data_IF_990844027913
#
_entry.id   IF_990844027913
#
_cell.length_a   1.000
_cell.length_b   1.000
_cell.length_c   1.000
_cell.angle_alpha   90.00
_cell.angle_beta   90.00
_cell.angle_gamma   90.00
#
_symmetry.space_group_name_H-M   'P 1'
#
loop_
_entity.id
_entity.type
_entity.pdbx_description
1 polymer ?
#
# COMPACT_ATOMS: atom_id res chain seq x y z
N UNK A 1 -11.74 -16.76 10.46
CA UNK A 1 -12.40 -16.40 9.68
C UNK A 1 -12.12 -16.51 8.25
N UNK A 2 -12.67 -17.34 7.62
CA UNK A 2 -12.23 -17.42 6.15
C UNK A 2 -11.97 -16.95 5.62
N UNK A 3 -10.62 -16.35 5.08
CA UNK A 3 -10.49 -14.98 4.44
C UNK A 3 -10.83 -15.80 2.82
N UNK A 4 -11.64 -14.66 2.52
CA UNK A 4 -12.49 -14.91 0.89
C UNK A 4 -11.26 -14.85 0.26
N UNK A 5 -10.32 -15.42 -0.64
CA UNK A 5 -9.85 -15.52 -1.56
C UNK A 5 -9.40 -14.81 -2.26
N UNK A 6 -10.57 -13.39 -2.83
CA UNK A 6 -10.78 -12.83 -3.50
C UNK A 6 -10.52 -11.26 -3.21
N UNK A 7 -10.73 -11.00 -1.57
CA UNK A 7 -10.43 -10.45 -0.72
C UNK A 7 -8.88 -10.25 -0.34
N UNK A 8 -8.10 -10.99 -0.46
CA UNK A 8 -6.83 -11.74 -0.14
C UNK A 8 -6.12 -11.05 -1.48
N UNK A 9 -6.28 -11.09 -2.37
CA UNK A 9 -6.11 -11.36 -3.69
C UNK A 9 -5.97 -9.64 -4.35
N UNK A 10 -6.80 -9.11 -3.93
CA UNK A 10 -7.27 -7.40 -4.11
C UNK A 10 -6.22 -6.53 -2.76
N UNK A 11 -5.81 -7.17 -1.81
CA UNK A 11 -5.08 -6.69 -0.66
C UNK A 11 -3.69 -6.76 -1.16
N UNK A 12 -3.66 -8.08 -1.75
CA UNK A 12 -2.17 -8.43 -2.60
C UNK A 12 -1.81 -7.32 -3.77
N UNK A 13 -2.66 -7.46 -4.47
CA UNK A 13 -2.57 -6.38 -5.57
C UNK A 13 -2.52 -5.06 -5.33
N UNK A 14 -3.08 -4.34 -3.85
CA UNK A 14 -3.19 -2.97 -3.72
C UNK A 14 -1.43 -2.84 -3.27
N UNK A 15 -1.23 -3.82 -2.97
CA UNK A 15 0.51 -4.15 -1.73
C UNK A 15 1.22 -3.83 -3.26
N UNK A 16 1.30 -4.21 -4.34
CA UNK A 16 2.07 -4.19 -5.99
C UNK A 16 2.19 -2.43 -6.20
N UNK A 17 1.08 -1.40 -5.38
CA UNK A 17 1.63 -0.13 -5.93
C UNK A 17 2.64 0.53 -5.21
N UNK A 18 2.86 0.03 -3.79
CA UNK A 18 4.72 -0.01 -3.56
C UNK A 18 5.57 -0.10 -4.34
N UNK A 19 6.31 0.95 -4.52
CA UNK A 19 7.38 1.14 -5.47
C UNK A 19 8.66 0.03 -5.16
N UNK A 20 9.38 -1.22 -5.39
CA UNK A 20 10.19 -2.12 -4.92
C UNK A 20 11.11 -1.40 -4.81
N UNK A 21 11.59 -0.45 -5.16
CA UNK A 21 12.98 0.38 -4.66
C UNK A 21 12.91 1.00 -3.41
N UNK A 22 11.57 1.35 -3.00
CA UNK A 22 11.29 2.56 -1.56
C UNK A 22 11.10 0.93 -0.26
N UNK A 23 10.53 -0.05 -0.82
CA UNK A 23 10.30 -0.80 -0.01
C UNK A 23 11.63 -1.64 0.09
N UNK A 24 12.46 -1.47 -0.99
CA UNK A 24 14.07 -2.44 -0.95
C UNK A 24 15.09 -1.11 0.58
N UNK A 25 14.73 0.12 0.21
CA UNK A 25 15.09 0.76 1.34
C UNK A 25 14.90 0.71 2.60
N UNK A 26 13.06 0.35 3.15
CA UNK A 26 12.63 0.18 4.43
C UNK A 26 13.16 -0.79 4.78
N UNK A 27 13.26 -2.05 3.91
CA UNK A 27 13.74 -3.45 4.16
C UNK A 27 15.58 -3.09 4.75
N UNK A 28 15.93 -2.23 4.14
CA UNK A 28 17.15 -2.20 4.06
C UNK A 28 17.58 -1.17 5.78
N UNK A 29 16.50 -0.57 5.92
CA UNK A 29 16.70 0.11 6.88
C UNK A 29 16.35 -0.79 8.58
N UNK A 30 15.27 -1.47 8.54
CA UNK A 30 14.98 -2.26 9.19
C UNK A 30 16.04 -3.08 9.50
N UNK A 31 16.80 -3.80 8.59
CA UNK A 31 17.59 -4.77 8.50
C UNK A 31 18.84 -4.38 9.12
N UNK A 32 19.32 -2.98 9.00
CA UNK A 32 20.31 -2.52 10.05
C UNK A 32 20.24 -2.65 10.96
N UNK A 33 18.70 -2.06 11.30
CA UNK A 33 18.35 -2.06 12.80
C UNK A 33 18.82 -2.60 13.62
N UNK A 34 18.30 -3.95 13.19
CA UNK A 34 18.20 -5.73 13.50
C UNK A 34 19.55 -5.55 13.70
N UNK A 35 20.62 -5.80 12.78
CA UNK A 35 22.11 -5.90 12.77
C UNK A 35 23.02 -5.43 14.29
N UNK A 36 22.55 -4.17 14.43
CA UNK A 36 22.85 -3.43 15.92
C UNK A 36 22.09 -3.91 16.85
N UNK A 37 21.18 -4.27 17.10
CA UNK A 37 20.42 -4.93 18.19
C UNK A 37 21.32 -6.54 18.65
N UNK A 38 21.66 -7.16 17.87
CA UNK A 38 22.55 -8.32 17.93
C UNK A 38 21.75 -9.79 18.15
N UNK A 39 20.39 -9.39 17.98
CA UNK A 39 19.55 -11.06 17.92
C UNK A 39 19.25 -11.74 16.84
N UNK A 40 20.23 -12.58 16.41
CA UNK A 40 20.33 -13.74 15.35
C UNK A 40 19.64 -14.57 14.67
N UNK A 41 18.19 -14.44 15.59
CA UNK A 41 17.35 -15.22 15.57
C UNK A 41 16.35 -13.99 14.29
N UNK A 42 16.40 -13.03 15.03
CA UNK A 42 15.41 -12.01 13.74
C UNK A 42 16.26 -12.08 12.81
N UNK A 43 17.28 -11.49 12.64
CA UNK A 43 17.65 -11.18 11.28
C UNK A 43 17.99 -12.04 10.22
N UNK A 44 17.89 -13.01 10.31
CA UNK A 44 17.74 -14.36 9.38
C UNK A 44 16.13 -14.60 8.66
N UNK A 45 15.47 -14.53 9.75
CA UNK A 45 13.23 -14.37 9.31
C UNK A 45 13.12 -13.16 8.87
N UNK A 46 14.09 -11.42 9.16
CA UNK A 46 13.72 -10.32 8.77
C UNK A 46 14.37 -10.35 6.87
N UNK A 47 15.41 -11.28 6.84
CA UNK A 47 16.00 -11.39 5.35
C UNK A 47 15.25 -12.24 4.69
N UNK A 48 14.61 -13.20 4.97
CA UNK A 48 14.01 -14.12 4.29
C UNK A 48 12.38 -13.81 3.87
N UNK A 49 12.02 -12.94 5.06
CA UNK A 49 10.83 -12.34 4.49
C UNK A 49 10.50 -10.68 3.83
N UNK A 50 12.21 -10.33 4.00
CA UNK A 50 12.22 -9.32 2.94
C UNK A 50 12.51 -9.64 1.29
N UNK A 51 13.05 -10.54 1.43
CA UNK A 51 13.83 -11.08 -0.06
C UNK A 51 12.05 -11.66 -0.32
N UNK A 52 11.44 -12.52 -0.20
CA UNK A 52 9.79 -12.91 -0.46
C UNK A 52 9.04 -12.39 -0.97
N UNK A 53 8.55 -10.92 0.20
CA UNK A 53 8.27 -9.29 -0.24
C UNK A 53 8.61 -8.94 -1.58
N UNK A 54 10.00 -8.72 -1.39
CA UNK A 54 10.53 -7.98 -2.92
C UNK A 54 10.70 -8.24 -4.00
N UNK A 55 10.93 -9.71 -4.12
CA UNK A 55 11.26 -10.95 -5.52
C UNK A 55 10.23 -11.63 -5.63
N UNK A 56 9.55 -12.01 -4.61
CA UNK A 56 8.29 -13.44 -4.50
C UNK A 56 9.29 -14.66 -4.97
N UNK A 57 9.13 -15.61 -3.55
CA UNK A 57 9.66 -16.46 -3.85
C UNK A 57 9.20 -17.96 -4.54
N UNK A 58 10.41 -18.71 -5.58
CA UNK A 58 10.15 -19.68 -6.16
C UNK A 58 9.72 -21.04 -5.77
N UNK A 59 9.10 -20.84 -4.95
CA UNK A 59 8.07 -21.96 -4.16
C UNK A 59 6.37 -21.58 -4.43
N UNK A 60 5.75 -22.47 -4.42
CA UNK A 60 4.47 -23.08 -4.76
C UNK A 60 4.03 -22.03 -3.31
N UNK A 61 3.40 -20.98 -3.07
CA UNK A 61 3.25 -19.68 -1.69
C UNK A 61 2.93 -18.90 -2.19
N UNK A 62 1.94 -18.37 -3.09
CA UNK A 62 0.42 -17.82 -3.05
C UNK A 62 1.06 -16.09 -2.14
N UNK A 63 1.89 -15.65 -2.48
CA UNK A 63 1.97 -13.89 -2.53
C UNK A 63 2.07 -13.42 -3.78
N UNK A 64 2.39 -14.34 -5.09
CA UNK A 64 2.21 -13.11 -6.32
C UNK A 64 1.79 -13.95 -7.35
N UNK A 65 0.50 -14.94 -7.20
CA UNK A 65 -0.01 -15.45 -8.40
C UNK A 65 -0.92 -14.99 -9.41
N UNK A 66 -0.55 -13.31 -9.30
CA UNK A 66 -1.30 -12.17 -10.50
C UNK A 66 0.74 -11.85 -11.21
N UNK A 67 1.99 -12.29 -10.58
CA UNK A 67 2.86 -11.52 -11.09
C UNK A 67 2.88 -10.10 -11.17
N UNK A 68 4.25 -9.77 -10.18
CA UNK A 68 3.97 -7.79 -10.26
C UNK A 68 4.36 -7.33 -11.37
N UNK A 69 3.83 -6.14 -12.04
CA UNK A 69 3.96 -5.42 -13.04
C UNK A 69 5.51 -5.28 -13.75
N UNK A 70 5.55 -4.45 -14.88
CA UNK A 70 6.90 -4.33 -15.15
C UNK A 70 7.96 -3.94 -14.44
N UNK A 71 7.22 -3.05 -13.73
CA UNK A 71 8.25 -2.02 -12.58
C UNK A 71 8.64 -3.53 -11.32
N UNK A 72 8.07 -4.09 -10.92
CA UNK A 72 8.44 -4.97 -9.94
C UNK A 72 9.36 -6.10 -10.53
N UNK A 73 9.24 -6.57 -11.88
CA UNK A 73 9.65 -7.38 -12.86
C UNK A 73 11.09 -6.82 -12.99
N UNK A 74 11.04 -5.49 -13.44
CA UNK A 74 13.10 -4.43 -13.95
C UNK A 74 13.54 -4.85 -12.79
N UNK A 75 13.29 -4.28 -11.27
CA UNK A 75 13.60 -4.57 -10.48
C UNK A 75 14.18 -5.53 -9.78
N UNK A 76 13.32 -6.76 -9.84
CA UNK A 76 13.81 -7.93 -9.42
C UNK A 76 15.13 -8.81 -10.47
N UNK A 77 14.89 -8.18 -11.73
CA UNK A 77 15.87 -8.62 -12.50
C UNK A 77 17.53 -7.87 -12.39
N UNK A 78 17.42 -6.70 -11.83
CA UNK A 78 18.30 -5.71 -11.68
C UNK A 78 18.73 -6.09 -10.12
N UNK A 79 18.11 -6.39 -9.23
CA UNK A 79 18.56 -6.14 -8.19
C UNK A 79 18.62 -7.77 -7.20
N UNK A 80 18.04 -8.50 -7.84
CA UNK A 80 17.73 -10.37 -7.04
C UNK A 80 19.12 -10.65 -7.05
N UNK A 81 19.85 -10.55 -7.98
CA UNK A 81 21.35 -11.37 -8.39
C UNK A 81 22.50 -10.77 -7.34
N UNK A 82 22.06 -9.03 -7.41
CA UNK A 82 23.01 -8.65 -6.65
C UNK A 82 23.30 -8.79 -4.95
N UNK A 83 21.70 -8.65 -4.37
CA UNK A 83 21.51 -8.84 -3.43
C UNK A 83 21.41 -10.40 -2.91
N UNK A 84 21.78 -11.75 -3.64
CA UNK A 84 22.46 -12.87 -3.26
C UNK A 84 23.89 -12.64 -3.49
N UNK A 85 24.19 -11.81 -4.47
CA UNK A 85 25.91 -12.15 -4.27
C UNK A 85 26.16 -11.29 -2.92
N UNK A 86 25.94 -10.29 -2.23
CA UNK A 86 26.36 -9.52 -1.35
C UNK A 86 25.90 -10.05 -0.31
N UNK A 87 24.76 -10.38 0.19
CA UNK A 87 24.23 -11.09 1.36
C UNK A 87 24.86 -12.98 1.33
N UNK A 88 24.35 -13.34 0.56
CA UNK A 88 24.42 -15.05 -0.16
C UNK A 88 23.36 -15.44 -0.09
N UNK A 89 23.59 -16.51 -0.37
CA UNK A 89 21.84 -17.30 -0.28
C UNK A 89 21.85 -17.57 1.24
N UNK A 90 20.33 -17.11 0.99
CA UNK A 90 19.05 -16.66 2.55
C UNK A 90 19.91 -16.32 3.53
N UNK A 91 20.77 -15.06 2.64
CA UNK A 91 21.47 -14.67 4.20
C UNK A 91 22.65 -15.24 4.54
N UNK A 92 23.28 -16.25 4.61
CA UNK A 92 24.59 -17.12 4.64
C UNK A 92 25.79 -16.07 5.21
N UNK A 93 25.77 -14.54 4.62
CA UNK A 93 27.08 -13.91 4.59
C UNK A 93 26.66 -12.85 5.74
N UNK A 94 25.21 -12.63 6.15
CA UNK A 94 24.80 -11.87 6.93
C UNK A 94 25.30 -11.91 8.26
N UNK A 95 25.79 -13.10 8.91
CA UNK A 95 26.20 -13.39 10.42
C UNK A 95 27.35 -12.85 10.42
N UNK A 96 28.57 -13.11 9.62
CA UNK A 96 29.65 -11.99 9.56
C UNK A 96 29.60 -10.78 9.48
N UNK A 97 28.42 -10.07 8.96
CA UNK A 97 28.37 -8.49 8.38
C UNK A 97 28.24 -7.91 9.29
N UNK A 98 28.78 -6.60 9.45
CA UNK A 98 28.64 -5.77 10.71
C UNK A 98 27.14 -4.47 9.40
N UNK A 99 26.46 -3.51 10.65
CA UNK A 99 25.26 -3.18 9.44
C UNK A 99 25.80 -1.84 9.06
N UNK A 100 27.33 -1.22 9.34
CA UNK A 100 28.00 -0.60 8.23
C UNK A 100 28.01 -0.78 7.01
N UNK A 101 28.44 -2.15 6.65
CA UNK A 101 28.83 -3.10 5.22
C UNK A 101 27.81 -3.12 4.57
N UNK A 102 26.64 -3.78 5.73
CA UNK A 102 25.32 -4.03 4.82
C UNK A 102 24.73 -2.90 4.88
N UNK A 103 24.92 -1.72 4.97
CA UNK A 103 24.38 -0.36 4.91
C UNK A 103 25.18 0.11 3.63
N UNK A 104 26.30 0.03 3.35
CA UNK A 104 27.20 0.17 2.19
C UNK A 104 26.29 -0.78 1.31
N UNK A 105 26.65 -1.98 1.09
CA UNK A 105 26.18 -2.66 0.07
C UNK A 105 24.79 -2.61 -0.78
N UNK A 106 23.49 -2.21 0.23
CA UNK A 106 22.32 -1.98 0.29
C UNK A 106 22.31 -0.22 -0.51
N UNK A 107 23.20 0.22 -0.42
CA UNK A 107 23.42 1.43 -1.14
C UNK A 107 23.71 1.42 -2.62
N UNK A 108 24.97 0.51 -2.98
CA UNK A 108 25.73 0.30 -3.87
C UNK A 108 24.76 -0.54 -4.57
N UNK A 109 24.11 -1.68 -4.50
CA UNK A 109 22.72 -2.27 -4.99
C UNK A 109 21.74 -0.88 -5.51
N UNK A 110 21.03 -0.57 -4.56
CA UNK A 110 19.91 0.53 -5.03
C UNK A 110 20.11 1.67 -5.93
N UNK A 111 22.01 2.04 -6.02
CA UNK A 111 22.29 3.13 -6.91
C UNK A 111 22.37 2.55 -8.33
N UNK A 112 22.54 0.68 -8.71
CA UNK A 112 22.57 0.66 -9.68
C UNK A 112 21.09 0.14 -10.46
N UNK A 113 19.90 0.45 -9.50
CA UNK A 113 18.46 0.18 -10.09
C UNK A 113 18.19 1.68 -10.36
N UNK A 114 17.58 1.88 -11.72
CA UNK A 114 17.29 2.88 -12.54
C UNK A 114 15.57 2.63 -12.33
N UNK A 115 14.71 3.72 -11.48
CA UNK A 115 13.31 3.68 -11.22
C UNK A 115 12.35 3.95 -12.62
N UNK A 116 11.58 2.98 -12.60
CA UNK A 116 10.69 3.19 -13.45
C UNK A 116 9.99 4.47 -13.38
N UNK A 117 9.21 4.85 -14.39
CA UNK A 117 8.08 5.78 -13.62
C UNK A 117 6.82 5.66 -14.49
N UNK A 118 6.18 4.63 -13.68
CA UNK A 118 4.69 4.16 -14.51
C UNK A 118 3.71 5.07 -14.75
N UNK A 119 2.94 5.23 -15.68
CA UNK A 119 2.03 6.41 -15.97
C UNK A 119 0.51 5.20 -16.17
N UNK A 120 0.75 3.72 -16.60
CA UNK A 120 -0.60 2.60 -16.57
C UNK A 120 -0.29 2.10 -15.38
N UNK A 121 -1.28 1.69 -14.57
CA UNK A 121 -2.24 0.86 -13.61
C UNK A 121 -1.35 -0.81 -13.51
N UNK A 122 -1.31 -1.30 -14.54
CA UNK A 122 -1.05 -2.24 -15.07
C UNK A 122 0.78 -2.84 -14.99
N UNK A 123 1.31 -1.19 -15.28
CA UNK A 123 3.05 -1.56 -15.04
C UNK A 123 3.08 -1.74 -13.61
N UNK A 124 2.39 -1.53 -12.72
CA UNK A 124 2.03 -1.72 -10.95
C UNK A 124 1.76 -3.22 -10.51
N UNK A 125 0.56 -2.86 -11.32
CA UNK A 125 -0.21 -4.03 -10.93
C UNK A 125 -1.07 -4.67 -11.65
N UNK A 126 -1.08 -5.99 -12.70
CA UNK A 126 -1.23 -6.28 -13.87
C UNK A 126 -2.91 -7.14 -13.05
N UNK A 127 -3.27 -7.35 -11.94
CA UNK A 127 -4.45 -7.89 -11.59
C UNK A 127 -5.70 -6.82 -11.17
N UNK A 128 -5.08 -5.44 -10.73
CA UNK A 128 -6.02 -4.19 -10.72
C UNK A 128 -6.54 -4.25 -11.90
N UNK A 129 -5.44 -3.20 -13.34
CA UNK A 129 -6.19 -3.39 -14.25
C UNK A 129 -6.68 -4.17 -14.64
N UNK A 130 -6.66 -5.61 -15.14
CA UNK A 130 -7.45 -6.59 -15.68
C UNK A 130 -8.39 -7.09 -14.70
N UNK A 131 -8.67 -6.23 -13.48
CA UNK A 131 -10.04 -7.09 -12.44
C UNK A 131 -11.46 -6.42 -12.95
N UNK A 132 -12.28 -7.05 -13.32
CA UNK A 132 -13.90 -7.16 -13.81
C UNK A 132 -14.71 -7.67 -12.96
N UNK A 133 -15.69 -6.74 -12.55
CA UNK A 133 -16.62 -7.32 -11.69
C UNK A 133 -17.40 -8.74 -12.56
N UNK A 134 -17.62 -8.31 -14.22
CA UNK A 134 -18.31 -9.43 -15.14
C UNK A 134 -17.70 -10.83 -14.91
N UNK A 135 -16.56 -11.08 -14.59
CA UNK A 135 -15.57 -12.45 -14.49
C UNK A 135 -15.96 -13.08 -13.52
N UNK A 136 -16.75 -12.44 -12.32
CA UNK A 136 -16.62 -13.04 -10.68
C UNK A 136 -18.10 -13.24 -10.40
N UNK A 137 -17.93 -14.58 -9.99
CA UNK A 137 -19.35 -14.49 -8.78
C UNK A 137 -19.36 -13.75 -7.56
N UNK A 138 -18.03 -13.99 -7.05
CA UNK A 138 -18.28 -12.81 -5.54
C UNK A 138 -17.67 -11.33 -6.02
N UNK A 139 -18.93 -10.15 -5.69
CA UNK A 139 -18.04 -9.48 -5.42
C UNK A 139 -17.43 -8.31 -4.58
N UNK A 140 -16.76 -7.56 -4.40
CA UNK A 140 -15.92 -6.33 -3.50
C UNK A 140 -16.75 -5.24 -3.65
N UNK A 141 -17.03 -5.02 -2.49
CA UNK A 141 -17.54 -3.89 -2.02
C UNK A 141 -16.54 -2.59 -2.36
N UNK A 142 -16.69 -1.20 -2.19
CA UNK A 142 -16.34 -0.24 -2.51
C UNK A 142 -15.46 0.02 -1.03
N UNK A 143 -14.26 -0.14 -0.32
CA UNK A 143 -13.49 0.01 1.19
C UNK A 143 -14.48 1.44 1.64
N UNK A 144 -14.79 1.20 3.10
CA UNK A 144 -15.02 2.55 4.07
C UNK A 144 -16.57 2.86 3.73
N UNK A 145 -17.14 1.77 3.42
CA UNK A 145 -19.10 2.29 3.62
C UNK A 145 -19.80 2.03 4.51
N UNK A 146 -19.26 1.25 5.60
CA UNK A 146 -19.38 1.10 6.74
C UNK A 146 -19.28 1.78 8.04
N UNK A 147 -20.07 3.00 8.09
CA UNK A 147 -20.11 3.77 8.89
C UNK A 147 -20.23 4.14 10.40
N UNK A 148 -20.76 2.73 11.12
CA UNK A 148 -21.21 2.34 12.36
C UNK A 148 -22.25 3.54 12.92
N UNK A 149 -22.66 4.61 11.85
CA UNK A 149 -23.66 5.78 12.55
C UNK A 149 -25.04 4.97 12.68
N UNK A 150 -24.93 3.91 11.70
CA UNK A 150 -26.66 3.58 11.74
C UNK A 150 -27.07 1.84 11.26
N UNK A 151 -27.58 1.34 11.25
CA UNK A 151 -27.58 0.03 10.54
C UNK A 151 -27.22 -0.42 8.87
N UNK A 152 -26.11 -1.19 9.09
CA UNK A 152 -25.91 -0.88 7.10
C UNK A 152 -26.31 -1.58 6.26
N UNK A 153 -26.45 -1.61 5.22
CA UNK A 153 -27.66 -1.73 4.28
C UNK A 153 -26.64 -2.07 3.24
N UNK A 154 -26.14 -3.36 3.05
CA UNK A 154 -24.91 -4.06 2.06
C UNK A 154 -25.87 -4.11 0.37
N UNK A 155 -27.33 -4.53 0.86
CA UNK A 155 -27.95 -4.49 -0.65
C UNK A 155 -27.80 -3.08 -1.50
N UNK A 156 -27.40 -1.69 -1.33
CA UNK A 156 -27.41 -0.59 -1.56
C UNK A 156 -25.66 -0.35 -1.69
N UNK A 157 -24.98 -1.25 -1.17
CA UNK A 157 -23.38 -0.36 -0.84
C UNK A 157 -23.32 -1.08 -2.46
N UNK A 158 -22.03 0.38 -2.79
CA UNK A 158 -21.10 0.37 -4.15
C UNK A 158 -20.20 -0.90 -4.15
N UNK A 159 -20.53 -1.86 -4.64
CA UNK A 159 -19.10 -2.79 -5.23
C UNK A 159 -18.18 -2.27 -6.54
N UNK A 160 -16.84 -2.58 -6.32
CA UNK A 160 -16.06 -2.46 -7.36
C UNK A 160 -16.62 -3.46 -8.70
N UNK A 161 -16.58 -2.33 -9.37
CA UNK A 161 -16.89 -2.73 -10.95
C UNK A 161 -15.58 -3.08 -11.64
N UNK A 162 -14.73 -2.30 -11.38
CA UNK A 162 -13.13 -1.86 -12.12
C UNK A 162 -12.24 -0.84 -12.16
N UNK A 163 -10.98 -1.02 -12.66
CA UNK A 163 -10.49 0.26 -12.20
C UNK A 163 -9.87 1.33 -13.40
N UNK A 164 -9.48 2.47 -13.39
CA UNK A 164 -9.14 3.06 -14.50
C UNK A 164 -7.53 2.23 -14.52
N UNK A 165 -7.31 3.03 -15.73
CA UNK A 165 -5.93 2.60 -15.90
C UNK A 165 -4.72 3.60 -15.81
N UNK A 166 -5.08 4.77 -15.73
CA UNK A 166 -4.17 5.69 -15.46
C UNK A 166 -4.12 5.81 -14.02
N UNK A 167 -2.88 5.88 -13.53
CA UNK A 167 -2.24 6.14 -11.70
C UNK A 167 -1.36 7.74 -11.86
N UNK A 168 -2.00 8.29 -10.78
CA UNK A 168 -1.04 9.26 -10.73
C UNK A 168 -0.05 8.68 -9.41
N UNK A 169 1.04 9.03 -9.61
CA UNK A 169 2.20 8.92 -8.60
C UNK A 169 2.71 10.15 -7.75
N UNK A 170 2.59 10.47 -6.81
CA UNK A 170 2.92 11.60 -5.96
C UNK A 170 3.99 11.84 -5.32
N UNK A 171 5.06 12.77 -6.19
CA UNK A 171 5.79 13.68 -5.64
C UNK A 171 7.05 13.89 -4.38
N UNK A 172 6.30 12.49 -3.62
CA UNK A 172 6.68 12.59 -2.09
C UNK A 172 7.47 11.12 -1.22
N UNK A 173 8.11 11.19 -0.48
CA UNK A 173 9.44 10.00 -0.35
C UNK A 173 8.86 8.79 -0.22
N UNK A 174 7.63 8.67 -0.26
CA UNK A 174 6.79 6.94 -0.30
C UNK A 174 6.36 6.98 -1.51
N UNK A 175 6.02 7.82 -2.28
CA UNK A 175 5.92 7.38 -3.68
C UNK A 175 4.16 6.86 -3.70
N UNK A 176 3.41 7.55 -2.80
CA UNK A 176 2.18 7.18 -2.67
C UNK A 176 1.36 7.03 -4.54
N UNK A 177 0.85 5.65 -4.44
CA UNK A 177 -0.09 6.01 -5.53
C UNK A 177 -1.56 6.22 -5.37
N UNK A 178 -2.16 7.46 -6.58
CA UNK A 178 -3.74 7.43 -6.58
C UNK A 178 -4.22 6.90 -7.68
N UNK A 179 -5.38 6.16 -7.27
CA UNK A 179 -6.17 5.17 -8.15
C UNK A 179 -7.57 5.40 -8.13
N UNK A 180 -8.42 5.20 -9.26
CA UNK A 180 -9.41 5.50 -9.39
C UNK A 180 -10.22 3.81 -9.94
N UNK A 181 -11.29 3.72 -8.80
CA UNK A 181 -12.31 2.52 -8.54
C UNK A 181 -13.56 3.17 -8.89
N UNK A 182 -13.41 2.30 -10.21
CA UNK A 182 -15.14 2.71 -10.41
C UNK A 182 -16.24 1.29 -10.05
N UNK A 183 -17.34 2.02 -9.61
CA UNK A 183 -18.01 1.67 -9.31
C UNK A 183 -19.45 1.11 -9.93
N UNK A 184 -20.28 -0.19 -9.66
CA UNK A 184 -21.50 -0.35 -10.09
C UNK A 184 -22.41 0.62 -10.57
N UNK A 185 -22.37 2.28 -9.22
CA UNK A 185 -22.99 2.81 -9.09
C UNK A 185 -22.89 4.03 -10.72
N UNK A 186 -22.12 3.73 -11.46
CA UNK A 186 -21.41 4.23 -12.61
C UNK A 186 -20.83 5.49 -12.22
N UNK A 187 -20.07 5.56 -10.73
CA UNK A 187 -18.92 6.56 -10.17
C UNK A 187 -17.94 6.40 -9.98
N UNK A 188 -16.95 7.58 -10.23
CA UNK A 188 -15.59 7.48 -9.99
C UNK A 188 -15.45 7.61 -8.80
N UNK A 189 -14.45 6.48 -8.22
CA UNK A 189 -13.97 6.72 -6.20
C UNK A 189 -12.60 6.49 -6.14
N UNK A 190 -12.11 7.79 -6.05
CA UNK A 190 -10.29 8.45 -5.98
C UNK A 190 -9.91 7.78 -4.56
N UNK A 191 -8.89 7.43 -4.34
CA UNK A 191 -8.03 6.38 -3.26
C UNK A 191 -6.75 7.04 -3.44
N UNK A 192 -6.28 7.76 -2.72
CA UNK A 192 -4.61 7.43 -2.56
C UNK A 192 -4.60 5.93 -1.36
N UNK A 193 -3.61 5.02 -2.29
CA UNK A 193 -3.20 4.00 -1.43
C UNK A 193 -1.60 4.28 -0.58
N UNK A 194 -1.63 4.47 0.46
CA UNK A 194 -0.85 4.27 1.49
C UNK A 194 -0.33 2.80 1.66
N UNK A 195 0.84 2.32 1.33
CA UNK A 195 2.08 0.76 1.36
C UNK A 195 3.17 1.12 2.20
N UNK A 196 3.02 0.25 3.14
CA UNK A 196 4.57 0.15 4.27
C UNK A 196 3.90 1.53 5.63
N UNK A 197 2.68 1.68 5.49
CA UNK A 197 2.39 2.14 6.62
C UNK A 197 0.89 1.92 7.16
N UNK A 198 1.14 2.29 8.80
CA UNK A 198 -0.37 1.38 9.37
C UNK A 198 -1.30 2.66 9.71
N UNK A 199 -2.39 2.78 8.93
CA UNK A 199 -3.38 4.07 9.22
C UNK A 199 -4.30 3.67 10.24
N UNK A 200 -4.23 3.15 11.61
CA UNK A 200 -5.09 2.66 12.29
C UNK A 200 -4.85 4.01 13.57
N UNK A 201 -4.27 5.12 13.26
CA UNK A 201 -3.86 6.05 14.23
C UNK A 201 -4.63 7.22 13.15
N UNK A 202 -4.77 7.00 11.91
CA UNK A 202 -5.25 8.05 11.09
C UNK A 202 -6.93 7.98 10.97
N UNK A 203 -7.09 6.40 11.23
CA UNK A 203 -8.64 6.13 10.82
C UNK A 203 -8.94 7.00 12.12
N UNK A 204 -8.67 6.55 13.17
CA UNK A 204 -9.01 7.73 15.02
C UNK A 204 -9.05 8.53 15.01
N UNK A 205 -8.19 9.20 14.16
CA UNK A 205 -8.17 10.79 14.43
C UNK A 205 -9.25 11.46 13.11
N UNK A 206 -9.62 10.42 12.09
CA UNK A 206 -10.82 11.05 11.37
C UNK A 206 -11.87 10.45 12.07
N UNK A 207 -12.29 9.77 12.93
CA UNK A 207 -13.41 9.25 13.36
C UNK A 207 -13.49 10.31 14.58
N UNK A 208 -12.50 10.99 15.57
CA UNK A 208 -12.58 12.00 16.49
C UNK A 208 -13.38 12.96 15.53
N UNK A 209 -12.90 14.13 14.70
CA UNK A 209 -13.10 14.85 13.54
C UNK A 209 -14.88 14.53 13.16
N UNK A 210 -15.10 13.77 12.89
CA UNK A 210 -16.53 13.17 12.43
C UNK A 210 -17.20 13.29 13.91
N UNK A 211 -17.02 12.97 15.33
CA UNK A 211 -17.55 12.95 16.44
C UNK A 211 -17.24 14.90 16.66
N UNK A 212 -16.54 15.61 16.76
CA UNK A 212 -16.52 16.79 17.23
C UNK A 212 -17.57 17.44 15.92
N UNK A 213 -17.54 17.24 14.98
CA UNK A 213 -18.37 17.65 13.82
C UNK A 213 -19.88 17.51 14.69
N UNK A 214 -19.93 16.70 15.09
CA UNK A 214 -21.62 16.26 15.56
C UNK A 214 -21.61 16.93 16.70
N UNK A 215 -20.69 17.40 17.29
CA UNK A 215 -21.30 18.28 18.59
C UNK A 215 -21.24 19.84 18.29
N UNK A 216 -20.18 20.10 17.04
CA UNK A 216 -20.83 21.37 16.64
C UNK A 216 -22.03 21.76 15.56
N UNK A 217 -22.61 20.37 15.27
CA UNK A 217 -23.99 20.60 14.62
C UNK A 217 -24.92 20.55 16.07
N UNK A 218 -24.69 19.81 17.27
CA UNK A 218 -25.48 19.99 18.55
C UNK A 218 -25.67 21.50 18.81
N UNK A 219 -24.51 22.33 18.79
CA UNK A 219 -24.55 23.31 19.68
C UNK A 219 -25.10 24.82 18.63
N UNK A 220 -25.93 25.48 19.01
CA UNK A 220 -26.95 26.33 18.10
C UNK A 220 -25.50 27.68 17.60
N UNK A 221 -24.50 27.71 18.75
CA UNK A 221 -23.50 29.24 18.41
C UNK A 221 -23.04 28.42 16.99
N UNK A 222 -22.27 27.11 17.70
CA UNK A 222 -21.68 26.80 16.35
C UNK A 222 -22.50 26.32 14.89
N UNK A 223 -23.76 25.53 14.82
CA UNK A 223 -24.66 25.36 13.86
C UNK A 223 -24.38 26.60 12.79
N UNK A 224 -25.08 28.23 14.07
CA UNK A 224 -25.39 29.09 13.27
C UNK A 224 -24.05 29.67 12.02
N UNK A 225 -23.33 29.58 12.76
CA UNK A 225 -21.71 30.10 12.08
C UNK A 225 -21.40 28.60 10.61
N UNK A 226 -22.16 27.32 10.74
CA UNK A 226 -22.07 26.81 9.96
C UNK A 226 -20.05 25.97 10.00
N UNK A 227 -20.05 25.83 11.56
CA UNK A 227 -18.64 25.52 11.63
C UNK A 227 -18.88 24.03 11.73
N UNK A 228 -17.94 23.66 10.96
CA UNK A 228 -17.29 21.57 10.83
C UNK A 228 -16.32 21.48 10.07
N UNK A 229 -15.69 20.93 10.59
CA UNK A 229 -14.21 20.34 10.37
C UNK A 229 -14.32 19.35 8.69
N UNK A 230 -13.47 19.68 7.53
CA UNK A 230 -13.54 18.98 6.47
C UNK A 230 -12.87 16.98 6.94
N UNK A 231 -13.61 16.25 6.85
CA UNK A 231 -13.14 15.22 7.16
C UNK A 231 -13.23 14.45 5.86
N UNK A 232 -12.06 13.31 5.77
CA UNK A 232 -11.91 12.06 4.45
C UNK A 232 -11.66 11.03 5.21
N UNK A 233 -12.47 9.51 4.07
CA UNK A 233 -12.13 8.03 3.97
C UNK A 233 -10.94 7.93 4.71
N UNK A 234 -10.56 7.21 5.91
CA UNK A 234 -9.41 6.33 5.75
C UNK A 234 -9.98 4.87 6.29
N UNK A 235 -9.13 4.02 5.37
CA UNK A 235 -9.82 2.27 5.02
C UNK A 235 -8.45 1.86 5.33
N UNK A 236 -8.46 1.42 6.64
CA UNK A 236 -6.67 0.32 7.18
C UNK A 236 -7.56 -0.98 6.77
N UNK A 237 -6.89 -1.25 5.56
CA UNK A 237 -6.85 -2.93 5.31
C UNK A 237 -6.37 -3.88 6.10
N UNK A 238 -4.42 -3.55 6.10
CA UNK A 238 -4.05 -4.23 6.70
C UNK A 238 -2.71 -3.22 7.56
N UNK A 239 -1.84 -3.73 8.49
CA UNK A 239 -1.30 -3.04 9.42
C UNK A 239 0.18 -2.42 7.97
N UNK A 240 -0.32 -2.68 6.78
CA UNK A 240 0.68 -2.65 6.12
C UNK A 240 -0.14 -1.51 4.97
N UNK A 241 -1.43 -1.80 4.66
CA UNK A 241 -2.09 -1.04 3.71
C UNK A 241 -2.86 -0.59 3.70
N UNK A 242 -3.48 0.71 2.89
CA UNK A 242 -4.81 1.19 3.97
C UNK A 242 -4.81 2.43 2.48
N UNK A 243 -6.01 3.05 2.27
CA UNK A 243 -6.60 3.79 1.58
C UNK A 243 -6.91 4.94 2.40
N UNK A 244 -6.64 6.26 1.57
CA UNK A 244 -7.17 7.91 1.96
C UNK A 244 -8.19 7.34 0.51
N UNK A 245 -8.73 8.16 0.94
CA UNK A 245 -10.29 9.38 0.22
C UNK A 245 -9.67 10.16 -0.57
N UNK A 246 -9.75 10.34 -2.00
CA UNK A 246 -8.80 11.45 -2.45
C UNK A 246 -10.11 12.72 -2.42
N UNK A 247 -9.35 13.86 -2.01
CA UNK A 247 -10.16 15.23 -1.89
C UNK A 247 -10.05 15.88 -3.06
N UNK A 248 -10.59 16.16 -3.82
CA UNK A 248 -10.84 16.63 -5.41
C UNK A 248 -10.66 18.55 -5.40
N UNK A 249 -9.94 19.12 -6.30
CA UNK A 249 -10.06 20.16 -6.00
C UNK A 249 -9.05 20.86 -5.09
N UNK A 250 -8.05 19.72 -4.22
CA UNK A 250 -7.00 20.61 -3.44
C UNK A 250 -5.91 20.31 -3.92
N UNK A 251 -5.22 21.32 -3.40
CA UNK A 251 -3.70 21.41 -3.91
C UNK A 251 -2.44 21.69 -2.26
N UNK A 252 -1.57 21.26 -2.00
CA UNK A 252 -1.00 21.08 -0.83
C UNK A 252 -0.39 22.61 -1.08
N UNK A 253 -0.39 23.03 0.17
CA UNK A 253 -0.33 24.66 0.54
C UNK A 253 0.99 25.21 0.36
N UNK A 254 2.22 24.55 0.26
CA UNK A 254 3.64 24.82 -0.39
C UNK A 254 3.54 25.30 -1.91
N UNK A 255 2.38 24.68 -2.61
CA UNK A 255 2.25 24.69 -3.93
C UNK A 255 1.46 25.91 -4.44
N UNK A 256 0.63 26.29 -3.41
CA UNK A 256 -0.28 27.58 -3.33
C UNK A 256 0.46 28.55 -3.49
#
# INVERSE_FOLDING_TARGET
MDKLPLVSEFIEALELLQFPDVAFKNWCESMREALNNQKSVDVRKLYADGVRQLFGGQGRDLALSSGGGIVHRHFSDVVKKKVTVAFGIEGSKLVKMDAKKFGSECQVILKSYKSLEPTALKDLSPWLSRFSALDRDNKIEIPGQYTGRSKPMPEYHVNIFGFEESVLVLKSMQRPCRITIRGDDEKEHRFLVKTGEDLRQDDRIERLFGAMNALFTADPSCRAKHLQLVTYGVVPLTTRVGLIEWLDGTVVLKDF
#
